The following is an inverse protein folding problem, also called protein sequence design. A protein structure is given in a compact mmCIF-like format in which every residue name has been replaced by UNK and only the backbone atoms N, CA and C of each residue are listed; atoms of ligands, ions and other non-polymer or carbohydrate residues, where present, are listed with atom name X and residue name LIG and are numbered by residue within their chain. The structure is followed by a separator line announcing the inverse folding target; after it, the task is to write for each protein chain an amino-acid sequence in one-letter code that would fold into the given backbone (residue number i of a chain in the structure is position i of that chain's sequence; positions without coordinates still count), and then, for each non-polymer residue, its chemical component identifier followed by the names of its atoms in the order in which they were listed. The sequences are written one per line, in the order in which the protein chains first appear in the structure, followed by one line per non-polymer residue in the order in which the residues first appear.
data_IF_284825079960
#
_entry.id   IF_284825079960
#
_cell.length_a   1.000
_cell.length_b   1.000
_cell.length_c   1.000
_cell.angle_alpha   90.00
_cell.angle_beta   90.00
_cell.angle_gamma   90.00
#
_symmetry.space_group_name_H-M   'P 1'
#
loop_
_entity.id
_entity.type
_entity.pdbx_description
1 polymer ?
#
# COMPACT_ATOMS: atom_id res chain seq x y z
N UNK A 1 -9.57 11.84 5.01
CA UNK A 1 -9.11 10.80 4.49
C UNK A 1 -8.12 11.36 4.28
N UNK A 2 -6.89 10.81 4.38
CA UNK A 2 -5.25 10.78 3.90
C UNK A 2 -5.23 9.77 2.22
N UNK A 3 -4.31 10.92 1.77
CA UNK A 3 -3.52 10.27 0.83
C UNK A 3 -2.33 10.35 0.79
N UNK A 4 -1.06 9.13 0.26
CA UNK A 4 -0.04 9.94 0.19
C UNK A 4 0.67 8.95 -1.27
N UNK A 5 1.95 8.93 -1.34
CA UNK A 5 2.73 8.30 -2.61
C UNK A 5 3.74 7.83 -1.48
N UNK A 6 4.10 5.88 -2.06
CA UNK A 6 5.35 5.52 -2.21
C UNK A 6 6.30 5.40 -3.01
N UNK A 7 7.05 5.16 -2.84
CA UNK A 7 8.30 4.46 -4.05
C UNK A 7 8.23 2.80 -3.83
N UNK A 8 8.15 1.86 -4.56
CA UNK A 8 8.10 0.56 -4.75
C UNK A 8 9.51 0.47 -5.76
N UNK A 9 10.49 -0.74 -5.59
CA UNK A 9 10.92 -1.59 -6.01
C UNK A 9 10.27 -2.36 -6.98
N UNK A 10 9.35 -2.85 -7.78
CA UNK A 10 8.99 -3.69 -8.42
C UNK A 10 10.44 -4.81 -9.21
N UNK A 11 10.75 -6.02 -9.68
CA UNK A 11 11.81 -6.57 -9.91
C UNK A 11 12.71 -5.94 -11.21
N UNK A 12 12.36 -4.92 -11.93
CA UNK A 12 12.59 -4.04 -12.50
C UNK A 12 13.87 -2.66 -11.66
N UNK A 13 15.05 -2.84 -12.39
CA UNK A 13 15.89 -1.74 -11.86
C UNK A 13 15.05 -0.20 -11.62
N UNK A 14 14.05 0.17 -11.70
CA UNK A 14 13.94 1.38 -12.21
C UNK A 14 12.51 1.32 -11.06
N UNK A 15 12.81 2.49 -10.08
CA UNK A 15 11.38 2.38 -8.78
C UNK A 15 9.98 3.28 -9.41
N UNK A 16 9.37 2.48 -9.14
CA UNK A 16 7.61 3.04 -9.50
C UNK A 16 7.17 3.75 -8.35
N UNK A 17 6.19 4.61 -9.10
CA UNK A 17 5.45 5.51 -7.78
C UNK A 17 4.17 5.14 -7.86
N UNK A 18 3.74 4.47 -6.53
CA UNK A 18 2.40 4.58 -6.39
C UNK A 18 1.35 5.73 -5.43
N UNK A 19 0.05 5.81 -5.73
CA UNK A 19 -0.76 6.31 -4.78
C UNK A 19 -1.70 5.78 -3.85
N UNK A 20 -1.33 5.96 -2.61
CA UNK A 20 -1.87 4.97 -1.80
C UNK A 20 -2.95 6.26 -0.70
N UNK A 21 -4.48 5.58 -0.96
CA UNK A 21 -5.41 6.16 -0.13
C UNK A 21 -6.03 5.36 0.58
N UNK A 22 -5.89 5.81 2.24
CA UNK A 22 -6.15 5.50 2.97
C UNK A 22 -7.86 5.45 3.20
N UNK A 23 -8.69 4.27 3.32
CA UNK A 23 -10.14 4.14 3.88
C UNK A 23 -10.33 4.04 5.57
N UNK A 24 -11.09 3.50 5.68
CA UNK A 24 -11.21 2.95 6.93
C UNK A 24 -10.91 1.99 7.12
N UNK A 25 -11.08 1.69 8.86
CA UNK A 25 -10.64 -0.04 9.40
C UNK A 25 -9.58 -0.40 8.48
N UNK A 26 -8.61 0.22 8.04
CA UNK A 26 -7.05 0.13 7.72
C UNK A 26 -6.98 -0.71 6.15
N UNK A 27 -7.96 0.12 5.19
CA UNK A 27 -8.59 -0.25 4.13
C UNK A 27 -7.51 0.87 3.59
N UNK A 28 -6.80 0.14 2.37
CA UNK A 28 -6.05 0.69 1.54
C UNK A 28 -6.34 0.62 -0.15
N UNK A 29 -6.72 1.54 -0.89
CA UNK A 29 -6.70 1.89 -2.34
C UNK A 29 -5.34 2.06 -3.07
N UNK A 30 -4.89 1.34 -3.89
CA UNK A 30 -3.51 1.64 -4.94
C UNK A 30 -3.76 2.02 -6.08
N UNK A 31 -3.34 3.07 -6.48
CA UNK A 31 -3.32 3.28 -7.87
C UNK A 31 -2.01 3.43 -7.90
N UNK A 32 -1.96 3.17 -9.87
CA UNK A 32 -0.58 3.53 -10.44
C UNK A 32 -0.18 4.61 -10.47
N UNK A 33 0.81 5.28 -11.59
CA UNK A 33 1.20 6.36 -12.17
C UNK A 33 -0.01 7.06 -12.99
N UNK A 34 -0.53 6.39 -13.44
CA UNK A 34 -1.69 6.65 -14.68
C UNK A 34 -3.19 6.87 -13.76
N UNK A 35 -3.05 6.70 -11.97
CA UNK A 35 -4.25 7.01 -11.49
C UNK A 35 -5.73 6.12 -11.63
N UNK A 36 -5.24 4.76 -12.14
CA UNK A 36 -6.04 3.54 -12.17
C UNK A 36 -5.82 2.95 -10.66
N UNK A 37 -7.06 2.72 -10.72
CA UNK A 37 -6.82 1.19 -9.23
C UNK A 37 -6.23 -0.11 -9.90
N UNK A 38 -5.36 -0.04 -8.64
CA UNK A 38 -4.56 -1.54 -9.08
C UNK A 38 -5.23 -2.67 -8.64
N UNK A 39 -5.02 -2.56 -7.22
CA UNK A 39 -5.46 -3.10 -6.08
C UNK A 39 -6.51 -2.61 -4.45
N UNK A 40 -6.76 -3.44 -3.76
CA UNK A 40 -7.32 -3.03 -2.58
C UNK A 40 -6.80 -3.99 -1.39
N UNK A 41 -5.96 -2.94 -0.56
CA UNK A 41 -5.75 -4.52 0.35
C UNK A 41 -6.43 -3.68 1.56
N UNK A 42 -6.15 -4.41 2.88
CA UNK A 42 -6.85 -4.30 4.34
C UNK A 42 -5.66 -4.75 5.08
N UNK A 43 -4.68 -4.11 5.86
CA UNK A 43 -4.16 -4.61 6.76
C UNK A 43 -5.00 -4.77 8.03
N UNK A 44 -4.10 -6.17 8.39
CA UNK A 44 -4.71 -6.57 10.09
C UNK A 44 -4.49 -6.21 10.93
N UNK A 45 -5.21 -5.43 11.67
CA UNK A 45 -5.05 -4.66 13.29
C UNK A 45 -4.38 -5.43 14.23
N UNK A 46 -4.70 -6.90 14.24
CA UNK A 46 -4.23 -7.28 15.26
C UNK A 46 -3.03 -8.32 14.55
N UNK A 47 -2.33 -8.46 13.12
CA UNK A 47 -1.34 -8.97 13.01
C UNK A 47 -1.04 -7.75 11.52
N UNK A 48 -0.41 -6.78 11.50
CA UNK A 48 0.50 -5.97 10.63
C UNK A 48 1.22 -6.87 9.43
N UNK A 49 1.64 -8.29 10.01
CA UNK A 49 2.40 -8.79 8.86
C UNK A 49 1.44 -9.31 8.08
N UNK A 50 -0.23 -9.62 8.15
CA UNK A 50 -0.93 -10.23 7.00
C UNK A 50 -2.05 -9.09 6.49
N UNK A 51 -1.69 -9.15 5.54
CA UNK A 51 -2.76 -8.67 4.77
C UNK A 51 -4.11 -9.47 4.02
N UNK A 52 -5.39 -8.67 3.62
CA UNK A 52 -6.27 -8.87 2.65
C UNK A 52 -6.19 -8.26 1.82
N UNK A 53 -6.35 -9.25 0.53
CA UNK A 53 -6.40 -8.30 -0.27
C UNK A 53 -7.93 -8.53 -1.25
N UNK A 54 -8.51 -7.29 -2.48
CA UNK A 54 -9.62 -7.77 -2.87
C UNK A 54 -9.35 -9.25 -3.78
N UNK A 55 -10.77 -9.20 -4.21
CA UNK A 55 -10.83 -10.64 -5.35
C UNK A 55 -10.56 -10.31 -7.23
N UNK A 56 -10.07 -8.42 -6.85
CA UNK A 56 -9.79 -7.68 -8.49
C UNK A 56 -8.14 -7.42 -8.36
N UNK A 57 -7.64 -7.95 -7.55
CA UNK A 57 -6.05 -7.68 -7.24
C UNK A 57 -5.55 -7.89 -8.31
N UNK A 58 -4.56 -6.59 -9.33
CA UNK A 58 -3.76 -7.37 -10.53
C UNK A 58 -2.58 -6.98 -10.04
N UNK A 59 -2.18 -7.05 -8.85
CA UNK A 59 -1.10 -7.10 -8.51
C UNK A 59 -0.47 -8.35 -7.82
N UNK A 60 0.44 -8.46 -7.76
CA UNK A 60 1.48 -10.18 -7.31
C UNK A 60 1.68 -9.95 -6.00
N UNK A 61 1.94 -11.15 -5.19
CA UNK A 61 2.65 -10.61 -3.90
C UNK A 61 3.76 -10.29 -4.04
N UNK A 62 4.31 -10.03 -4.47
CA UNK A 62 5.59 -9.66 -4.52
C UNK A 62 6.07 -7.96 -3.66
N UNK A 63 4.84 -7.28 -5.37
CA UNK A 63 4.87 -5.85 -5.17
C UNK A 63 3.50 -5.74 -3.67
N UNK A 64 2.42 -6.18 -3.35
CA UNK A 64 1.46 -6.36 -2.27
C UNK A 64 2.69 -6.60 -1.15
N UNK A 65 3.42 -7.20 -0.88
CA UNK A 65 4.07 -7.41 0.21
C UNK A 65 5.03 -5.60 0.22
N UNK A 66 5.97 -5.48 -0.80
CA UNK A 66 6.05 -4.13 -0.86
C UNK A 66 5.47 -2.84 -0.64
N UNK A 67 4.29 -3.10 -1.04
CA UNK A 67 3.42 -1.88 -0.73
C UNK A 67 2.59 -1.98 0.66
N UNK A 68 2.30 -2.96 1.36
CA UNK A 68 2.44 -3.04 2.65
C UNK A 68 3.32 -2.61 3.71
N UNK A 69 4.43 -2.49 3.22
CA UNK A 69 5.92 -2.29 4.20
C UNK A 69 6.36 -0.95 4.43
N UNK A 70 5.79 -0.56 2.84
CA UNK A 70 6.35 1.26 2.63
C UNK A 70 4.82 1.96 3.65
N UNK A 71 3.34 1.09 3.93
CA UNK A 71 2.65 1.68 4.38
C UNK A 71 2.82 1.66 5.89
N UNK A 72 2.98 0.72 6.41
CA UNK A 72 3.65 0.72 7.70
C UNK A 72 4.68 1.11 7.73
N UNK A 73 5.51 1.62 7.22
CA UNK A 73 6.80 2.84 7.60
C UNK A 73 5.99 3.87 7.59
N UNK A 74 5.07 3.82 6.77
CA UNK A 74 4.61 5.54 6.75
C UNK A 74 3.97 6.00 7.60
N UNK A 75 3.46 5.06 8.02
CA UNK A 75 1.91 4.71 9.71
C UNK A 75 3.24 5.21 10.65
N UNK A 76 4.28 4.32 10.89
CA UNK A 76 5.18 4.70 11.38
C UNK A 76 5.52 5.63 11.66
N UNK A 77 6.25 6.44 11.03
CA UNK A 77 6.63 7.67 11.17
C UNK A 77 5.87 8.90 11.08
N UNK A 78 4.28 8.74 11.07
CA UNK A 78 3.32 9.58 11.57
C UNK A 78 2.87 9.85 12.68
N UNK A 79 3.16 8.28 13.23
CA UNK A 79 2.83 8.23 14.83
C UNK A 79 4.40 8.82 15.63
N UNK A 80 5.62 8.73 15.21
CA UNK A 80 6.89 9.61 15.16
C UNK A 80 7.06 11.06 15.69
N UNK A 81 6.41 11.72 14.91
CA UNK A 81 6.12 13.16 14.30
C UNK A 81 4.73 13.71 15.25
N UNK A 82 4.15 13.01 15.85
CA UNK A 82 2.93 13.65 16.81
C UNK A 82 3.49 13.72 18.21
#
# INVERSE_FOLDING_TARGET
MEQFKIEVTDTSVFGRFLSIKALENEQYQIYNEQQERIATIEIDHEDHQHFRQSLDCKVGLPLLNSIRDSILQHQKQELAIR
#
